data_IF_233032300579
#
_entry.id   IF_233032300579
#
_cell.length_a   1.000
_cell.length_b   1.000
_cell.length_c   1.000
_cell.angle_alpha   90.00
_cell.angle_beta   90.00
_cell.angle_gamma   90.00
#
_symmetry.space_group_name_H-M   'P 1'
#
loop_
_entity.id
_entity.type
_entity.pdbx_description
1 polymer ?
#
# COMPACT_ATOMS: atom_id res chain seq x y z
N UNK A 1 -1.53 -10.10 -10.78
CA UNK A 1 -0.27 -10.35 -10.50
C UNK A 1 -0.08 -11.00 -8.99
N UNK A 2 0.67 -11.76 -7.96
CA UNK A 2 1.09 -11.55 -7.45
C UNK A 2 2.95 -11.38 -7.17
N UNK A 3 3.11 -10.51 -6.55
CA UNK A 3 4.42 -9.97 -6.63
C UNK A 3 5.61 -10.93 -6.06
N UNK A 4 6.17 -11.33 -5.80
CA UNK A 4 7.24 -12.06 -4.72
C UNK A 4 8.48 -11.24 -4.53
N UNK A 5 9.39 -11.32 -3.21
CA UNK A 5 10.18 -11.01 -2.83
C UNK A 5 10.96 -11.79 -2.28
N UNK A 6 11.79 -12.56 -3.33
CA UNK A 6 13.25 -12.90 -2.73
C UNK A 6 14.29 -12.77 -1.99
N UNK A 7 15.21 -13.65 -1.47
CA UNK A 7 16.54 -13.15 -1.09
C UNK A 7 17.15 -12.22 -1.70
N UNK A 8 17.58 -12.38 -3.06
CA UNK A 8 18.06 -11.43 -4.16
C UNK A 8 17.74 -10.02 -4.12
N UNK A 9 16.32 -9.71 -3.90
CA UNK A 9 15.79 -8.57 -4.12
C UNK A 9 16.15 -7.95 -3.00
N UNK A 10 16.10 -8.14 -1.83
CA UNK A 10 16.65 -7.60 -0.52
C UNK A 10 18.11 -7.33 -0.64
N UNK A 11 18.79 -8.69 -1.14
CA UNK A 11 20.37 -7.72 -1.11
C UNK A 11 20.58 -6.63 -2.08
N UNK A 12 19.85 -6.86 -3.35
CA UNK A 12 19.76 -5.44 -4.55
C UNK A 12 19.89 -4.28 -3.69
N UNK A 13 18.84 -4.73 -2.38
CA UNK A 13 18.26 -3.03 -1.86
C UNK A 13 18.54 -3.53 0.03
N UNK A 14 19.78 -3.94 0.03
CA UNK A 14 20.54 -3.96 1.24
C UNK A 14 20.92 -2.15 1.76
N UNK A 15 21.12 -1.28 0.87
CA UNK A 15 21.03 -0.59 2.24
C UNK A 15 19.85 0.88 1.86
N UNK A 16 19.05 0.04 1.83
CA UNK A 16 17.62 0.86 2.21
C UNK A 16 17.19 0.06 3.48
N UNK A 17 16.51 1.08 4.14
CA UNK A 17 16.82 0.64 5.91
C UNK A 17 14.83 0.37 5.73
N UNK A 18 14.28 0.42 4.69
CA UNK A 18 12.92 0.00 4.97
C UNK A 18 12.40 -0.68 3.36
N UNK A 19 11.48 -1.93 3.23
CA UNK A 19 10.91 -2.38 2.11
C UNK A 19 9.47 -2.12 2.18
N UNK A 20 8.86 -1.36 1.31
CA UNK A 20 7.20 -1.62 1.46
C UNK A 20 7.07 -2.90 0.96
N UNK A 21 5.56 -3.64 1.07
CA UNK A 21 5.02 -4.17 0.27
C UNK A 21 3.80 -4.50 0.38
N UNK A 22 2.67 -4.91 -0.74
CA UNK A 22 1.81 -4.52 -1.23
C UNK A 22 0.93 -6.19 -0.16
N UNK A 23 -0.56 -5.82 -0.18
CA UNK A 23 -1.11 -7.01 0.01
C UNK A 23 -1.00 -8.49 -0.90
N UNK A 24 -0.80 -8.22 -1.97
CA UNK A 24 -0.55 -8.56 -3.38
C UNK A 24 1.31 -9.29 -3.21
N UNK A 25 1.94 -8.66 -2.37
CA UNK A 25 3.42 -9.72 -2.29
C UNK A 25 3.88 -10.06 -1.30
N UNK A 26 4.08 -11.32 -1.67
CA UNK A 26 4.26 -12.55 -1.00
C UNK A 26 6.12 -12.39 -0.62
N UNK A 27 6.20 -12.17 0.74
CA UNK A 27 7.61 -12.38 1.12
C UNK A 27 8.36 -13.83 1.61
N UNK A 28 9.32 -14.10 0.94
CA UNK A 28 9.85 -15.71 1.18
C UNK A 28 10.73 -15.53 2.68
N UNK A 29 10.41 -17.23 3.02
CA UNK A 29 10.97 -16.58 4.84
C UNK A 29 12.45 -16.09 4.98
N UNK A 30 13.14 -17.04 3.66
CA UNK A 30 14.86 -15.95 3.76
C UNK A 30 15.21 -14.89 3.74
N UNK A 31 13.86 -14.60 2.51
CA UNK A 31 13.83 -12.73 2.40
C UNK A 31 13.98 -12.05 3.56
N UNK A 32 12.81 -12.38 4.83
CA UNK A 32 12.02 -12.32 6.00
C UNK A 32 13.49 -12.23 7.08
N UNK A 33 14.38 -12.92 7.02
CA UNK A 33 15.30 -13.44 7.98
C UNK A 33 16.62 -12.51 7.16
N UNK A 34 16.67 -12.55 6.62
CA UNK A 34 17.51 -11.20 5.71
C UNK A 34 17.56 -9.97 6.16
N UNK A 35 15.99 -9.74 5.64
CA UNK A 35 15.88 -8.09 6.39
C UNK A 35 16.17 -8.02 7.81
N UNK A 36 15.92 -9.35 8.83
CA UNK A 36 16.14 -8.45 9.81
C UNK A 36 17.38 -8.77 10.41
N UNK A 37 18.54 -9.50 9.53
CA UNK A 37 20.03 -9.76 10.07
C UNK A 37 20.13 -7.93 9.16
N UNK A 38 20.15 -7.99 8.14
CA UNK A 38 20.13 -6.23 7.69
C UNK A 38 19.83 -4.84 8.43
N UNK A 39 19.12 -5.44 9.14
CA UNK A 39 17.75 -4.03 9.90
C UNK A 39 16.80 -3.26 9.23
N UNK A 40 16.34 -4.58 8.20
CA UNK A 40 15.63 -3.60 6.89
C UNK A 40 14.44 -4.06 7.65
N UNK A 41 13.69 -2.96 7.57
CA UNK A 41 11.87 -3.19 7.85
C UNK A 41 11.12 -2.89 6.60
N UNK A 42 10.48 -4.09 7.68
CA UNK A 42 9.07 -4.69 6.23
C UNK A 42 7.82 -4.11 6.70
N UNK A 43 7.59 -3.01 5.49
CA UNK A 43 6.51 -1.87 6.14
C UNK A 43 4.97 -2.34 5.13
N UNK A 44 3.75 -2.81 5.49
CA UNK A 44 3.12 -3.15 4.43
C UNK A 44 2.38 -1.94 3.97
N UNK A 45 2.29 -1.57 3.07
CA UNK A 45 1.38 -0.24 2.44
C UNK A 45 -0.07 -1.47 2.03
N UNK A 46 -1.04 -0.72 3.43
CA UNK A 46 -2.27 -1.12 3.02
C UNK A 46 -2.72 0.10 2.61
N UNK A 47 -3.42 0.12 1.18
CA UNK A 47 -3.36 1.31 1.28
C UNK A 47 -4.84 2.00 1.76
N UNK A 48 -4.62 2.74 2.96
CA UNK A 48 -5.54 3.39 3.72
C UNK A 48 -4.34 3.78 4.98
N UNK A 49 -4.09 5.49 5.40
CA UNK A 49 -3.59 5.75 6.36
C UNK A 49 -3.28 4.97 7.32
N UNK A 50 -2.15 4.78 7.58
CA UNK A 50 -1.89 4.29 8.81
C UNK A 50 -0.28 4.55 9.11
N UNK A 51 -0.11 5.99 9.31
CA UNK A 51 0.75 6.79 10.10
C UNK A 51 0.01 6.81 11.32
N UNK A 52 0.93 6.43 12.86
CA UNK A 52 0.38 6.43 14.02
C UNK A 52 -0.06 5.22 14.08
N UNK A 53 0.40 4.23 15.19
CA UNK A 53 0.82 4.46 16.51
C UNK A 53 2.32 2.98 16.25
N UNK A 54 3.20 3.37 17.16
CA UNK A 54 4.43 2.55 17.71
C UNK A 54 3.29 1.97 19.31
N UNK A 55 2.93 0.79 19.30
CA UNK A 55 2.89 -0.04 20.64
C UNK A 55 2.76 -0.97 20.02
N UNK A 56 3.79 -1.80 19.79
CA UNK A 56 4.51 -2.71 21.44
C UNK A 56 3.46 -4.27 21.15
N UNK A 57 4.06 -5.75 20.87
CA UNK A 57 3.51 -6.78 21.19
C UNK A 57 2.74 -7.45 20.03
N UNK A 58 2.72 -8.74 20.10
CA UNK A 58 3.19 -9.98 20.61
C UNK A 58 2.75 -11.05 19.37
N UNK A 59 3.72 -12.08 19.29
CA UNK A 59 3.96 -13.11 18.74
C UNK A 59 2.54 -14.01 18.42
N UNK A 60 2.70 -14.80 17.71
CA UNK A 60 1.72 -15.52 17.38
C UNK A 60 0.31 -15.44 16.77
N UNK A 61 -0.44 -15.92 15.49
CA UNK A 61 -0.38 -17.14 15.47
C UNK A 61 -0.77 -17.23 13.87
N UNK A 62 -0.58 -18.60 12.83
CA UNK A 62 -0.86 -19.21 11.94
C UNK A 62 -2.42 -18.58 11.69
N UNK A 63 -2.61 -18.23 10.70
CA UNK A 63 -4.56 -17.83 11.05
C UNK A 63 -4.39 -18.03 9.54
N UNK A 64 -5.21 -19.40 8.82
CA UNK A 64 -5.46 -19.83 7.58
C UNK A 64 -6.56 -18.71 7.94
N UNK A 65 -6.63 -17.25 6.61
CA UNK A 65 -8.00 -17.22 6.38
C UNK A 65 -8.63 -17.96 5.81
N UNK A 66 -9.77 -18.64 6.52
CA UNK A 66 -11.32 -18.86 5.91
C UNK A 66 -11.60 -17.80 5.42
N UNK A 67 -12.16 -18.24 4.31
CA UNK A 67 -13.10 -17.00 3.23
C UNK A 67 -14.48 -16.67 4.10
N UNK A 68 -14.42 -15.84 5.05
CA UNK A 68 -15.87 -15.21 5.69
C UNK A 68 -15.70 -13.87 4.61
N UNK A 69 -16.82 -14.44 3.71
CA UNK A 69 -18.36 -13.47 2.56
C UNK A 69 -18.62 -13.14 3.42
N UNK A 70 -17.60 -11.18 3.79
CA UNK A 70 -18.19 -10.23 4.01
C UNK A 70 -18.30 -9.32 3.11
N UNK A 71 -19.01 -8.98 2.22
CA UNK A 71 -18.95 -7.97 1.48
C UNK A 71 -20.17 -7.30 2.32
N UNK A 72 -19.35 -6.15 3.10
CA UNK A 72 -19.87 -4.73 3.10
C UNK A 72 -19.31 -4.19 2.31
N UNK A 73 -20.56 -3.60 1.16
CA UNK A 73 -19.79 -2.49 0.64
C UNK A 73 -18.77 -1.20 1.18
N UNK A 74 -17.65 -1.17 1.14
CA UNK A 74 -17.35 0.00 1.06
C UNK A 74 -16.87 0.71 -0.24
N UNK A 75 -18.42 1.47 0.21
CA UNK A 75 -18.12 2.25 -1.08
C UNK A 75 -17.08 3.10 -0.50
N UNK A 76 -15.70 3.45 -1.50
CA UNK A 76 -14.52 4.35 -1.52
C UNK A 76 -15.39 5.55 -1.50
N UNK A 77 -15.79 6.47 -1.10
CA UNK A 77 -16.47 7.85 -1.26
C UNK A 77 -15.38 8.70 -1.26
N UNK A 78 -15.18 9.23 -1.72
CA UNK A 78 -13.93 10.47 -1.73
C UNK A 78 -14.56 11.53 -1.28
N UNK A 79 -14.04 12.29 -0.39
CA UNK A 79 -14.56 13.57 0.07
C UNK A 79 -14.52 14.70 -0.85
N UNK A 80 -15.25 15.73 -0.89
CA UNK A 80 -15.48 16.76 -1.74
C UNK A 80 -13.76 17.31 -1.25
N UNK A 81 -13.10 17.42 -0.56
CA UNK A 81 -11.96 18.14 -0.59
C UNK A 81 -10.88 17.20 -1.23
N UNK A 82 -10.89 15.87 -0.94
CA UNK A 82 -10.47 15.01 -1.81
C UNK A 82 -10.89 15.41 -3.55
N UNK A 83 -11.53 15.26 -3.97
CA UNK A 83 -12.44 15.26 -5.07
C UNK A 83 -11.24 16.91 -5.45
N UNK A 84 -11.79 18.12 -4.93
CA UNK A 84 -10.90 18.95 -5.51
C UNK A 84 -9.60 18.99 -5.53
N UNK A 85 -9.08 18.49 -4.62
CA UNK A 85 -8.09 18.16 -4.57
C UNK A 85 -7.44 17.71 -5.90
N UNK A 86 -8.12 16.45 -6.07
CA UNK A 86 -7.55 15.64 -7.55
C UNK A 86 -7.55 16.39 -8.75
N UNK A 87 -8.84 17.15 -9.04
CA UNK A 87 -9.10 18.44 -10.55
C UNK A 87 -8.31 19.45 -10.40
N UNK A 88 -7.78 19.80 -8.87
CA UNK A 88 -6.88 21.58 -9.20
C UNK A 88 -5.39 20.56 -9.66
N UNK A 89 -4.48 19.49 -9.10
CA UNK A 89 -3.79 18.62 -9.28
C UNK A 89 -3.71 18.21 -10.80
N UNK A 90 -4.73 17.66 -11.17
CA UNK A 90 -5.21 17.13 -12.77
C UNK A 90 -4.81 18.69 -13.58
N UNK A 91 -5.25 19.51 -13.44
CA UNK A 91 -5.66 20.75 -14.03
C UNK A 91 -4.10 21.57 -14.50
N UNK A 92 -3.16 21.30 -12.87
CA UNK A 92 -2.17 21.64 -12.86
C UNK A 92 -1.47 20.86 -13.47
N UNK A 93 -1.36 19.86 -13.61
CA UNK A 93 -0.08 18.75 -14.41
C UNK A 93 -1.28 18.70 -15.93
N UNK A 94 -1.68 19.57 -16.60
CA UNK A 94 -2.20 19.22 -17.88
C UNK A 94 -3.25 18.26 -18.20
N UNK A 95 -3.68 17.03 -17.15
CA UNK A 95 -4.09 16.00 -17.45
C UNK A 95 -5.72 16.10 -17.84
N UNK A 96 -6.20 17.23 -17.65
CA UNK A 96 -7.90 17.79 -17.53
C UNK A 96 -7.93 19.16 -17.84
N UNK A 97 -8.38 19.59 -18.78
CA UNK A 97 -9.10 20.93 -18.86
C UNK A 97 -10.00 21.19 -18.08
N UNK A 98 -10.54 22.59 -17.77
CA UNK A 98 -11.77 23.00 -17.90
C UNK A 98 -12.86 22.54 -18.89
N UNK A 99 -12.57 22.52 -20.10
CA UNK A 99 -13.59 22.16 -20.56
C UNK A 99 -13.58 20.33 -20.85
N UNK A 100 -12.96 19.76 -20.40
CA UNK A 100 -13.40 18.22 -19.58
C UNK A 100 -14.14 18.08 -18.48
N UNK A 101 -13.74 18.92 -17.13
CA UNK A 101 -14.89 19.06 -16.31
C UNK A 101 -16.14 19.24 -16.80
N UNK A 102 -16.72 20.74 -17.41
CA UNK A 102 -17.79 20.93 -18.08
C UNK A 102 -18.43 19.86 -18.92
N UNK A 103 -17.81 19.41 -19.20
CA UNK A 103 -18.16 17.89 -20.35
C UNK A 103 -18.76 16.59 -19.86
N UNK A 104 -18.03 16.47 -18.41
CA UNK A 104 -18.08 15.80 -17.31
C UNK A 104 -18.88 15.60 -16.22
N UNK A 105 -19.97 17.25 -15.96
CA UNK A 105 -21.15 17.68 -14.95
C UNK A 105 -22.41 17.52 -15.88
N UNK A 106 -21.77 17.72 -17.79
CA UNK A 106 -23.17 17.99 -18.21
C UNK A 106 -23.28 19.60 -18.72
#
# INVERSE_FOLDING_TARGET
MKRLISQEEVLKNKDQKEIFVDKNTLITAAARDLCKDLGIEIKCINSVKEVEENKESTKKEYIEIKEKENKKENQAVLSENQIYNILKDGINQGLISESDIERMLG
#
